data_IF_937611427643
#
_entry.id   IF_937611427643
#
_cell.length_a   1.000
_cell.length_b   1.000
_cell.length_c   1.000
_cell.angle_alpha   90.00
_cell.angle_beta   90.00
_cell.angle_gamma   90.00
#
_symmetry.space_group_name_H-M   'P 1'
#
loop_
_entity.id
_entity.type
_entity.pdbx_description
1 polymer ?
#
# COMPACT_ATOMS: atom_id res chain seq x y z
N UNK A 1 -5.22 12.91 13.63
CA UNK A 1 -4.58 11.99 13.07
C UNK A 1 -4.41 12.22 11.57
N UNK A 2 -3.11 11.32 11.41
CA UNK A 2 -3.42 11.40 9.64
C UNK A 2 -3.61 9.75 9.17
N UNK A 3 -3.80 9.99 7.70
CA UNK A 3 -4.39 8.90 7.10
C UNK A 3 -3.29 8.98 6.16
N UNK A 4 -1.76 7.75 5.67
CA UNK A 4 -0.89 7.63 4.93
C UNK A 4 -1.05 7.33 4.00
N UNK A 5 -1.49 7.05 2.48
CA UNK A 5 -2.31 6.55 1.72
C UNK A 5 -0.75 6.16 0.63
N UNK A 6 0.00 5.08 0.72
CA UNK A 6 1.35 4.85 -0.09
C UNK A 6 0.59 4.82 -1.43
N UNK A 7 0.87 4.98 -2.64
CA UNK A 7 -0.26 4.45 -4.06
C UNK A 7 -1.32 4.70 -3.74
N UNK A 8 -1.55 6.53 -3.36
CA UNK A 8 -3.14 6.73 -3.53
C UNK A 8 -3.40 7.28 -4.75
N UNK A 9 -2.68 7.45 -5.58
CA UNK A 9 -3.27 7.84 -6.88
C UNK A 9 -3.51 6.65 -7.89
N UNK A 10 -3.38 5.16 -7.65
CA UNK A 10 -3.72 4.45 -8.05
C UNK A 10 -5.24 4.31 -8.36
N UNK A 11 -5.35 3.09 -8.76
CA UNK A 11 -7.24 3.12 -9.11
C UNK A 11 -7.90 2.76 -7.63
N UNK A 12 -7.18 1.62 -6.71
CA UNK A 12 -7.68 1.30 -5.15
C UNK A 12 -7.90 2.41 -4.45
N UNK A 13 -6.47 3.23 -4.29
CA UNK A 13 -5.97 4.33 -3.88
C UNK A 13 -6.71 5.52 -3.76
N UNK A 14 -7.21 5.72 -4.97
CA UNK A 14 -8.66 6.99 -5.14
C UNK A 14 -9.65 6.63 -4.23
N UNK A 15 -10.25 5.08 -5.14
CA UNK A 15 -11.56 4.70 -4.61
C UNK A 15 -11.44 5.17 -2.63
N UNK A 16 -10.58 4.39 -2.21
CA UNK A 16 -10.13 4.29 -1.26
C UNK A 16 -10.16 6.03 0.21
N UNK A 17 -9.40 6.74 -0.81
CA UNK A 17 -9.35 8.14 -0.35
C UNK A 17 -10.82 8.89 -0.01
N UNK A 18 -11.49 8.97 -1.11
CA UNK A 18 -12.76 9.07 -1.32
C UNK A 18 -13.40 8.82 -0.12
N UNK A 19 -13.47 7.17 0.23
CA UNK A 19 -14.40 6.61 1.34
C UNK A 19 -13.69 7.13 2.74
N UNK A 20 -12.11 7.42 2.49
CA UNK A 20 -11.59 7.62 3.72
C UNK A 20 -12.49 8.73 4.68
N UNK A 21 -12.47 10.06 3.16
CA UNK A 21 -13.34 11.49 3.51
C UNK A 21 -14.67 11.46 3.77
N UNK A 22 -15.36 10.45 3.45
CA UNK A 22 -16.73 10.12 4.05
C UNK A 22 -17.00 9.65 4.93
N UNK A 23 -16.46 8.74 5.52
CA UNK A 23 -16.81 7.92 6.71
C UNK A 23 -15.64 8.31 7.74
N UNK A 24 -14.51 8.20 7.54
CA UNK A 24 -13.58 8.69 8.46
C UNK A 24 -12.58 9.71 8.92
N UNK A 25 -12.75 10.68 8.06
CA UNK A 25 -11.98 11.74 8.45
C UNK A 25 -12.65 12.26 9.74
N UNK A 26 -12.38 13.08 10.68
CA UNK A 26 -12.59 14.12 11.72
C UNK A 26 -12.15 15.22 11.68
N UNK A 27 -12.96 16.50 12.27
CA UNK A 27 -12.14 17.74 11.90
C UNK A 27 -10.66 17.50 12.83
N UNK A 28 -9.79 17.94 12.16
CA UNK A 28 -8.47 18.70 12.49
C UNK A 28 -7.23 17.07 12.14
N UNK A 29 -8.18 15.60 11.52
CA UNK A 29 -7.69 14.90 10.92
C UNK A 29 -7.06 15.29 9.23
N UNK A 30 -6.27 14.40 8.28
CA UNK A 30 -5.39 14.60 7.56
C UNK A 30 -5.41 13.69 6.46
N UNK A 31 -5.43 13.37 5.16
CA UNK A 31 -5.47 12.62 4.25
C UNK A 31 -4.17 13.14 3.45
N UNK A 32 -3.22 12.19 3.44
CA UNK A 32 -1.77 12.43 2.53
C UNK A 32 -2.10 11.08 1.65
N UNK A 33 -1.72 11.49 0.15
CA UNK A 33 -1.60 10.60 -0.68
C UNK A 33 -0.03 10.88 -1.32
N UNK A 34 0.11 9.95 -0.68
CA UNK A 34 1.98 9.55 -1.23
C UNK A 34 2.13 8.38 -2.41
N UNK A 35 2.31 9.49 -3.63
CA UNK A 35 2.38 8.55 -4.77
C UNK A 35 3.49 9.14 -5.85
N UNK A 36 4.31 7.89 -6.42
CA UNK A 36 5.26 8.41 -7.33
C UNK A 36 4.78 9.26 -8.45
N UNK A 37 3.38 8.78 -8.43
CA UNK A 37 2.80 10.02 -9.95
C UNK A 37 1.81 10.70 -8.94
N UNK A 38 1.59 11.78 -9.99
CA UNK A 38 0.68 12.84 -9.18
C UNK A 38 -0.54 13.06 -9.79
N UNK A 39 -1.96 13.66 -9.47
CA UNK A 39 -3.10 13.53 -9.79
C UNK A 39 -2.75 14.75 -11.12
N UNK A 40 -3.15 14.59 -11.75
CA UNK A 40 -3.32 15.20 -13.85
C UNK A 40 -2.05 14.94 -14.29
N UNK A 41 -1.18 13.94 -13.94
CA UNK A 41 0.03 13.82 -15.05
C UNK A 41 -0.15 12.34 -15.91
N UNK A 42 0.64 12.69 -17.06
CA UNK A 42 0.30 11.37 -18.22
C UNK A 42 0.77 9.54 -17.17
N UNK A 43 -0.03 9.11 -17.61
CA UNK A 43 0.06 7.68 -17.23
C UNK A 43 -0.82 7.51 -15.81
N UNK A 44 -1.38 8.97 -15.28
CA UNK A 44 -2.52 8.00 -14.16
C UNK A 44 -3.77 7.88 -14.95
N UNK A 45 -4.49 6.94 -14.76
CA UNK A 45 -5.92 6.74 -15.67
C UNK A 45 -6.56 7.70 -15.77
N UNK A 46 -6.62 8.12 -16.88
CA UNK A 46 -8.18 9.38 -17.00
C UNK A 46 -9.10 8.98 -16.21
N UNK A 47 -9.23 10.17 -15.48
CA UNK A 47 -11.05 10.34 -15.03
C UNK A 47 -11.27 9.50 -13.53
N UNK A 48 -10.06 9.13 -12.77
CA UNK A 48 -10.17 8.59 -11.68
C UNK A 48 -9.44 9.37 -10.69
N UNK A 49 -8.24 10.49 -11.24
CA UNK A 49 -7.53 10.99 -10.35
C UNK A 49 -7.51 12.77 -10.58
N UNK A 50 -8.65 13.12 -10.45
CA UNK A 50 -9.01 14.10 -9.86
C UNK A 50 -8.56 14.64 -8.67
N UNK A 51 -7.59 16.16 -8.76
CA UNK A 51 -7.65 16.43 -7.45
C UNK A 51 -8.43 16.36 -6.24
N UNK A 52 -8.41 15.68 -5.28
CA UNK A 52 -10.04 15.74 -4.19
C UNK A 52 -9.18 17.15 -3.24
N UNK A 53 -10.33 17.54 -3.28
CA UNK A 53 -10.10 18.82 -2.18
C UNK A 53 -10.24 18.75 -0.71
N UNK A 54 -8.94 18.55 0.31
CA UNK A 54 -9.13 18.23 1.63
C UNK A 54 -7.85 17.18 1.52
N UNK A 55 -7.23 16.79 0.57
CA UNK A 55 -6.05 15.77 0.45
C UNK A 55 -4.65 16.77 0.01
N UNK A 56 -3.88 16.21 0.71
CA UNK A 56 -2.48 16.36 0.71
C UNK A 56 -1.74 15.67 -0.11
N UNK A 57 -1.22 16.41 -1.88
CA UNK A 57 -0.36 15.43 -2.29
C UNK A 57 1.03 15.34 -2.40
N UNK A 58 1.87 14.25 -1.68
CA UNK A 58 3.10 14.40 -2.14
C UNK A 58 3.38 12.99 -2.87
N UNK A 59 4.90 14.03 -3.72
CA UNK A 59 5.56 12.81 -4.52
C UNK A 59 6.70 11.82 -3.45
N UNK A 60 6.43 10.63 -3.53
CA UNK A 60 6.80 9.82 -2.79
C UNK A 60 7.63 8.12 -3.73
N UNK A 61 8.71 8.11 -3.69
CA UNK A 61 8.84 6.44 -4.30
C UNK A 61 9.66 5.38 -2.76
N UNK A 62 8.78 4.63 -2.84
CA UNK A 62 8.74 3.36 -2.57
C UNK A 62 9.94 2.49 -2.46
N UNK A 63 10.59 2.65 -3.53
CA UNK A 63 11.64 2.32 -3.34
C UNK A 63 12.92 2.80 -3.03
N UNK A 64 12.80 3.89 -2.43
CA UNK A 64 14.06 4.58 -1.67
C UNK A 64 13.23 4.56 -0.37
N UNK A 65 14.35 5.32 0.83
CA UNK A 65 14.18 5.51 2.40
C UNK A 65 12.42 6.78 1.87
N UNK A 66 12.16 6.81 2.58
CA UNK A 66 10.73 7.55 3.03
C UNK A 66 10.98 8.63 3.98
N UNK A 67 10.89 9.59 3.00
CA UNK A 67 11.59 11.21 4.30
C UNK A 67 10.22 12.30 3.91
N UNK A 68 9.24 12.46 4.77
CA UNK A 68 8.23 13.36 4.69
C UNK A 68 8.46 14.96 5.12
N UNK A 69 7.89 15.95 4.59
CA UNK A 69 7.77 17.47 5.32
C UNK A 69 7.35 17.49 6.37
N UNK A 70 6.75 16.52 7.23
CA UNK A 70 6.03 16.61 8.41
C UNK A 70 6.71 15.38 9.50
N UNK A 71 6.40 15.47 10.24
CA UNK A 71 6.36 14.26 11.37
C UNK A 71 5.40 13.72 11.76
N UNK A 72 5.15 12.35 11.32
CA UNK A 72 4.36 11.23 11.84
C UNK A 72 4.00 11.18 13.40
N UNK A 73 2.67 10.33 13.68
CA UNK A 73 2.41 10.48 15.08
C UNK A 73 2.14 8.77 15.14
N UNK A 74 1.97 8.10 16.25
CA UNK A 74 2.05 7.19 17.04
C UNK A 74 0.45 6.81 16.69
N UNK A 75 -0.53 7.84 16.22
CA UNK A 75 -2.34 7.37 16.17
C UNK A 75 -2.37 7.50 14.10
N UNK A 76 -1.39 7.63 13.76
CA UNK A 76 -1.37 7.88 12.43
C UNK A 76 -1.64 6.64 11.89
N UNK A 77 -2.12 6.28 10.81
CA UNK A 77 -2.47 5.46 9.97
C UNK A 77 -1.94 4.96 8.42
N UNK A 78 -1.26 3.79 8.18
CA UNK A 78 -0.74 3.61 6.94
C UNK A 78 -1.70 2.81 6.29
N UNK A 79 -1.66 3.13 4.78
CA UNK A 79 -2.49 2.37 4.07
C UNK A 79 -1.36 2.21 2.58
N UNK A 80 -0.57 0.80 2.83
CA UNK A 80 0.02 0.48 1.35
C UNK A 80 -0.16 -0.05 0.46
N UNK A 81 -0.76 0.71 -0.62
CA UNK A 81 -1.07 -0.14 -2.00
C UNK A 81 -0.08 0.00 -2.71
N UNK A 82 0.96 0.66 -2.53
CA UNK A 82 2.22 1.26 -3.16
C UNK A 82 2.46 -0.31 -4.01
N UNK A 83 2.51 -0.46 -4.92
CA UNK A 83 2.84 -1.86 -6.20
C UNK A 83 2.79 -1.78 -7.34
N UNK A 84 3.78 -2.17 -7.68
CA UNK A 84 3.91 -2.53 -9.16
C UNK A 84 2.58 -4.07 -9.86
N UNK A 85 1.63 -3.44 -10.31
CA UNK A 85 0.60 -4.36 -10.52
C UNK A 85 0.80 -5.61 -11.40
N UNK A 86 0.35 -6.46 -11.96
CA UNK A 86 0.20 -7.43 -13.29
C UNK A 86 0.04 -6.22 -14.27
N UNK A 87 1.00 -5.93 -15.10
CA UNK A 87 0.64 -5.44 -16.43
C UNK A 87 1.97 -6.16 -17.25
N UNK A 88 1.26 -6.53 -18.28
CA UNK A 88 2.11 -7.22 -19.32
C UNK A 88 3.09 -5.99 -19.51
N UNK A 89 3.84 -6.34 -19.50
CA UNK A 89 5.93 -5.73 -20.09
C UNK A 89 6.67 -4.90 -18.88
N UNK A 90 6.36 -5.26 -17.64
CA UNK A 90 7.09 -5.18 -16.80
C UNK A 90 8.18 -6.06 -16.92
N UNK A 91 9.14 -6.09 -16.47
CA UNK A 91 10.24 -7.18 -16.18
C UNK A 91 10.33 -7.75 -14.79
N UNK A 92 10.85 -8.71 -14.40
CA UNK A 92 10.56 -9.59 -13.42
C UNK A 92 10.64 -8.60 -12.45
N UNK A 93 12.35 -8.20 -12.39
CA UNK A 93 12.72 -7.24 -11.48
C UNK A 93 11.98 -5.53 -10.65
N UNK A 94 11.38 -5.56 -11.35
CA UNK A 94 10.60 -4.20 -11.38
C UNK A 94 9.05 -4.64 -9.88
N UNK A 95 8.85 -6.11 -10.22
CA UNK A 95 8.21 -6.84 -9.38
C UNK A 95 8.98 -6.36 -8.04
N UNK A 96 9.90 -6.77 -7.72
CA UNK A 96 10.91 -7.21 -6.63
C UNK A 96 11.33 -5.78 -5.74
N UNK A 97 11.79 -4.66 -6.73
CA UNK A 97 12.03 -3.41 -6.39
C UNK A 97 11.14 -2.76 -5.92
N UNK A 98 10.05 -2.73 -6.24
CA UNK A 98 8.69 -2.07 -6.01
C UNK A 98 7.98 -2.45 -4.85
N UNK A 99 7.37 -3.84 -5.26
CA UNK A 99 6.42 -4.09 -4.27
C UNK A 99 7.31 -5.11 -2.63
N UNK A 100 8.97 -5.23 -3.02
CA UNK A 100 9.35 -6.19 -1.44
C UNK A 100 10.10 -4.90 -0.81
N UNK A 101 11.08 -4.25 -2.20
CA UNK A 101 11.88 -3.09 -1.42
C UNK A 101 11.06 -1.94 -0.48
N UNK A 102 9.95 -1.57 -1.50
CA UNK A 102 8.67 -0.80 -0.98
C UNK A 102 8.20 -1.07 0.21
N UNK A 103 7.71 -2.83 0.59
CA UNK A 103 7.23 -2.90 1.89
C UNK A 103 8.18 -2.80 3.03
N UNK A 104 10.15 -2.72 2.94
CA UNK A 104 10.80 -2.67 3.67
C UNK A 104 10.95 -1.06 4.00
N UNK A 105 10.87 -0.61 3.11
CA UNK A 105 10.97 1.10 3.31
C UNK A 105 9.56 1.37 4.28
N UNK A 106 8.42 1.18 3.95
CA UNK A 106 7.43 1.71 4.51
C UNK A 106 7.08 1.30 5.84
N UNK A 107 7.74 0.07 6.12
CA UNK A 107 7.90 -0.33 7.32
C UNK A 107 8.86 -0.25 8.46
N UNK A 108 9.83 -0.03 7.91
CA UNK A 108 10.93 1.08 8.23
C UNK A 108 10.39 2.08 8.70
N UNK A 109 9.71 3.13 7.65
CA UNK A 109 9.30 4.62 7.86
C UNK A 109 8.47 4.20 9.28
N UNK A 110 7.47 3.46 9.34
CA UNK A 110 6.36 3.14 10.53
C UNK A 110 7.20 3.14 11.70
N UNK A 111 8.17 2.14 11.80
CA UNK A 111 9.27 1.41 13.06
C UNK A 111 9.88 3.17 13.21
N UNK A 112 10.45 3.61 12.53
CA UNK A 112 11.43 5.09 12.73
C UNK A 112 10.14 6.23 13.76
N UNK A 113 9.13 6.38 13.05
CA UNK A 113 7.93 7.08 13.78
C UNK A 113 7.29 6.32 14.66
N UNK A 114 6.90 5.20 15.34
CA UNK A 114 6.22 4.67 15.86
C UNK A 114 4.95 4.28 15.37
N UNK A 115 4.55 4.51 14.36
CA UNK A 115 3.06 4.01 13.97
C UNK A 115 3.00 2.36 14.00
N UNK A 116 1.22 2.43 14.46
CA UNK A 116 1.27 1.37 14.61
C UNK A 116 0.04 0.31 14.22
N UNK A 117 0.01 1.06 13.13
CA UNK A 117 -0.91 0.87 12.37
C UNK A 117 -1.55 0.74 10.75
N UNK A 118 -0.98 -0.45 10.16
CA UNK A 118 -0.25 -0.74 8.37
C UNK A 118 -1.94 -1.27 8.02
N UNK A 119 -2.61 -0.78 7.24
CA UNK A 119 -3.28 -1.55 5.91
C UNK A 119 -2.58 -1.86 4.94
N UNK A 120 -2.08 -3.19 4.86
CA UNK A 120 -1.50 -3.45 3.48
C UNK A 120 -2.31 -4.36 2.31
N UNK A 121 -2.39 -3.91 0.98
CA UNK A 121 -3.30 -4.52 0.25
C UNK A 121 -2.42 -5.77 -0.36
N UNK A 122 -2.50 -6.79 -0.25
CA UNK A 122 -2.27 -7.69 -1.18
C UNK A 122 -2.57 -7.93 -2.41
N UNK A 123 -2.99 -9.28 -2.15
CA UNK A 123 -3.42 -9.83 -3.73
C UNK A 123 -4.01 -11.71 -3.72
N UNK A 124 -4.67 -11.98 -4.40
CA UNK A 124 -4.84 -13.49 -4.62
C UNK A 124 -3.98 -13.89 -4.94
N UNK A 125 -2.80 -13.13 -5.77
CA UNK A 125 -1.92 -14.13 -6.69
C UNK A 125 -0.33 -14.74 -5.93
N UNK A 126 -0.57 -14.64 -4.98
CA UNK A 126 0.05 -15.39 -3.64
C UNK A 126 -0.55 -17.16 -3.47
N UNK A 127 -1.45 -17.01 -3.80
CA UNK A 127 -2.24 -18.75 -3.92
C UNK A 127 -1.89 -19.33 -5.05
N UNK A 128 -1.20 -18.97 -6.06
CA UNK A 128 -1.30 -19.31 -7.50
C UNK A 128 -2.58 -19.23 -8.45
N UNK A 129 -2.22 -20.16 -9.42
CA UNK A 129 -3.54 -20.66 -10.11
C UNK A 129 -3.88 -21.88 -9.90
N UNK A 130 -5.09 -21.82 -9.52
CA UNK A 130 -5.95 -22.91 -9.16
C UNK A 130 -7.42 -22.87 -9.08
N UNK A 131 -8.34 -23.66 -9.45
CA UNK A 131 -9.38 -23.89 -9.63
C UNK A 131 -10.24 -24.17 -8.53
N UNK A 132 -9.66 -24.56 -7.31
CA UNK A 132 -10.05 -25.35 -5.70
C UNK A 132 -10.47 -23.55 -5.25
N UNK A 133 -11.23 -23.46 -4.05
CA UNK A 133 -11.62 -22.52 -3.81
C UNK A 133 -10.50 -22.36 -2.61
N UNK A 134 -9.91 -20.87 -2.60
CA UNK A 134 -8.92 -20.79 -1.29
C UNK A 134 -9.50 -19.65 -0.51
N UNK A 135 -9.06 -19.99 0.47
CA UNK A 135 -9.21 -19.44 2.07
C UNK A 135 -7.80 -18.61 2.37
N UNK A 136 -8.09 -17.82 3.27
CA UNK A 136 -6.71 -17.21 4.41
C UNK A 136 -5.98 -18.16 4.63
N UNK A 137 -6.38 -19.58 5.15
CA UNK A 137 -5.39 -20.45 5.90
C UNK A 137 -5.14 -20.93 4.87
N UNK A 138 -5.49 -21.30 3.22
CA UNK A 138 -4.68 -21.84 2.67
C UNK A 138 -3.27 -21.71 2.38
N UNK A 139 -2.45 -22.58 1.89
CA UNK A 139 -1.19 -22.22 1.85
C UNK A 139 -0.45 -21.55 0.57
N UNK A 140 0.18 -20.64 0.49
CA UNK A 140 0.42 -19.80 -0.81
C UNK A 140 1.42 -20.44 -1.96
N UNK A 141 1.24 -20.54 -2.59
CA UNK A 141 1.57 -21.15 -3.67
C UNK A 141 2.13 -20.18 -5.30
N UNK A 142 2.63 -19.32 -4.72
CA UNK A 142 3.18 -18.25 -6.16
C UNK A 142 3.78 -18.87 -6.99
N UNK A 143 3.38 -18.66 -8.58
CA UNK A 143 3.77 -19.14 -9.63
C UNK A 143 4.42 -17.93 -10.77
N UNK A 144 4.38 -17.04 -10.31
CA UNK A 144 4.69 -15.39 -10.99
C UNK A 144 5.06 -14.75 -10.13
N UNK A 145 6.29 -13.81 -10.68
CA UNK A 145 6.88 -12.75 -9.96
C UNK A 145 6.40 -11.37 -9.29
N UNK A 146 5.14 -11.09 -9.46
CA UNK A 146 4.28 -10.98 -9.09
C UNK A 146 3.81 -11.32 -7.61
N UNK A 147 3.00 -12.54 -7.72
CA UNK A 147 2.69 -13.15 -6.25
C UNK A 147 3.64 -13.71 -5.62
N UNK A 148 4.70 -13.95 -6.01
CA UNK A 148 6.05 -14.06 -4.76
C UNK A 148 6.22 -12.88 -4.28
N UNK A 149 6.19 -11.58 -4.95
CA UNK A 149 6.84 -10.05 -4.80
C UNK A 149 5.97 -9.68 -3.58
N UNK A 150 4.32 -9.98 -4.09
CA UNK A 150 3.74 -9.93 -3.31
C UNK A 150 3.12 -10.42 -1.84
N UNK A 151 3.56 -12.08 -1.60
CA UNK A 151 3.82 -12.75 -0.74
C UNK A 151 4.98 -12.61 0.13
N UNK A 152 6.12 -12.52 -0.27
CA UNK A 152 7.06 -10.99 0.12
C UNK A 152 6.99 -10.44 0.64
N UNK A 153 6.40 -9.37 0.35
CA UNK A 153 6.00 -8.15 1.22
C UNK A 153 4.64 -8.32 2.48
N UNK A 154 3.96 -9.30 2.12
CA UNK A 154 3.25 -9.80 3.66
C UNK A 154 4.35 -10.35 4.71
N UNK A 155 4.98 -11.20 4.18
CA UNK A 155 5.93 -11.42 5.68
C UNK A 155 7.08 -10.63 5.90
N UNK A 156 6.79 -9.49 5.37
CA UNK A 156 7.66 -8.04 5.50
C UNK A 156 6.87 -7.09 6.65
N UNK A 157 5.77 -7.33 6.25
CA UNK A 157 4.73 -6.39 7.15
C UNK A 157 4.73 -7.41 8.21
N UNK A 158 4.07 -8.95 8.59
CA UNK A 158 3.98 -9.59 9.05
C UNK A 158 5.56 -9.78 10.64
N UNK A 159 6.70 -9.09 10.12
CA UNK A 159 7.85 -9.50 10.52
C UNK A 159 7.78 -7.89 11.50
N UNK A 160 7.18 -6.93 10.61
CA UNK A 160 6.82 -5.31 11.20
C UNK A 160 6.09 -5.92 12.40
N UNK A 161 4.99 -6.20 12.48
CA UNK A 161 3.76 -6.76 13.50
C UNK A 161 4.28 -7.19 14.49
N UNK A 162 5.18 -8.42 14.37
CA UNK A 162 5.93 -9.60 15.40
C UNK A 162 6.38 -8.78 16.23
N UNK A 163 7.43 -7.98 15.77
CA UNK A 163 8.16 -7.12 16.49
C UNK A 163 8.15 -6.61 18.02
N UNK A 164 6.40 -5.84 17.95
CA UNK A 164 5.66 -5.00 19.13
C UNK A 164 4.30 -5.66 19.15
N UNK A 165 3.38 -5.98 20.23
CA UNK A 165 1.94 -6.49 20.82
C UNK A 165 1.16 -5.03 20.75
N UNK A 166 1.64 -3.97 20.33
CA UNK A 166 0.68 -3.01 20.47
C UNK A 166 0.60 -2.58 18.60
N UNK A 167 1.14 -3.26 17.32
CA UNK A 167 1.19 -3.15 16.10
C UNK A 167 0.21 -4.05 15.54
N UNK A 168 -0.97 -3.70 15.02
CA UNK A 168 -1.75 -3.92 14.07
C UNK A 168 -1.62 -3.89 12.87
N UNK A 169 -1.74 -5.19 12.00
CA UNK A 169 -1.71 -5.32 10.51
C UNK A 169 -3.29 -5.96 10.17
N UNK A 170 -3.43 -5.26 9.11
CA UNK A 170 -4.41 -6.15 8.36
C UNK A 170 -3.87 -5.74 6.44
N UNK A 171 -4.29 -7.18 6.54
CA UNK A 171 -3.75 -7.77 5.09
C UNK A 171 -5.03 -7.98 4.27
N UNK A 172 -5.20 -7.18 3.14
CA UNK A 172 -5.93 -7.80 2.13
C UNK A 172 -5.80 -8.29 1.21
N UNK A 173 -6.09 -9.19 0.42
CA UNK A 173 -5.99 -9.76 -0.60
C UNK A 173 -6.97 -10.01 -1.50
N UNK A 174 -7.44 -8.72 -2.40
CA UNK A 174 -8.33 -8.79 -3.25
C UNK A 174 -8.38 -9.50 -4.51
N UNK A 175 -9.26 -9.91 -5.06
CA UNK A 175 -9.77 -10.72 -6.38
C UNK A 175 -9.18 -9.52 -7.76
N UNK A 176 -9.93 -9.97 -8.41
CA UNK A 176 -9.77 -9.23 -9.61
C UNK A 176 -10.56 -7.75 -9.45
N UNK A 177 -10.21 -6.35 -9.55
CA UNK A 177 -10.72 -5.48 -9.50
C UNK A 177 -10.73 -4.88 -10.91
#
# INVERSE_FOLDING_TARGET
MNYLVFGGSGFIGTHLIHRLKDACVKPGDCIYDLDLVMPGEEGVVPGIVEKNEGVIYRRVDVRKPIALDFTPTTDDVIFNLAAVHRTPGHPDYAYFETNIRGAENVTAFAEQHGIRKILFTSSIAPYGAAEELKTEDTLPTPNTPYGISKLVAEKIHQIWQAKETKRELTIVRPGIV
#
